data_IF_760498471822
#
_entry.id   IF_760498471822
#
_cell.length_a   1.000
_cell.length_b   1.000
_cell.length_c   1.000
_cell.angle_alpha   90.00
_cell.angle_beta   90.00
_cell.angle_gamma   90.00
#
_symmetry.space_group_name_H-M   'P 1'
#
loop_
_entity.id
_entity.type
_entity.pdbx_description
1 polymer ?
#
# COMPACT_ATOMS: atom_id res chain seq x y z
N UNK A 1 -20.77 2.17 -22.08
CA UNK A 1 -19.30 2.49 -23.06
C UNK A 1 -18.28 3.04 -21.70
N UNK A 2 -17.33 2.28 -20.75
CA UNK A 2 -16.32 2.85 -19.89
C UNK A 2 -15.57 3.26 -20.95
N UNK A 3 -15.22 4.39 -20.45
CA UNK A 3 -13.95 5.82 -21.62
C UNK A 3 -13.08 4.81 -21.14
N UNK A 4 -11.82 5.05 -21.73
CA UNK A 4 -10.47 4.22 -21.75
C UNK A 4 -10.05 5.39 -20.50
N UNK A 5 -10.33 6.62 -20.44
CA UNK A 5 -10.05 7.79 -19.30
C UNK A 5 -10.87 7.19 -18.20
N UNK A 6 -12.00 6.28 -18.00
CA UNK A 6 -12.24 6.21 -16.56
C UNK A 6 -11.65 4.93 -16.54
N UNK A 7 -11.39 3.83 -17.22
CA UNK A 7 -9.96 2.51 -17.09
C UNK A 7 -9.05 3.21 -16.50
N UNK A 8 -8.36 4.42 -17.29
CA UNK A 8 -6.62 4.87 -16.53
C UNK A 8 -7.03 5.33 -15.62
N UNK A 9 -8.37 5.98 -14.68
CA UNK A 9 -8.17 6.78 -13.48
C UNK A 9 -8.37 6.07 -12.21
N UNK A 10 -9.30 4.82 -12.64
CA UNK A 10 -9.73 3.48 -11.46
C UNK A 10 -8.30 3.02 -11.09
N UNK A 11 -7.72 2.53 -12.61
CA UNK A 11 -6.34 2.24 -12.39
C UNK A 11 -5.42 2.90 -11.55
N UNK A 12 -5.02 4.25 -11.38
CA UNK A 12 -4.17 5.34 -10.45
C UNK A 12 -4.81 5.25 -9.14
N UNK A 13 -6.14 4.95 -9.13
CA UNK A 13 -7.30 4.97 -7.46
C UNK A 13 -6.40 3.83 -7.29
N UNK A 14 -6.52 2.81 -7.46
CA UNK A 14 -6.52 0.87 -6.96
C UNK A 14 -5.13 1.39 -6.69
N UNK A 15 -4.08 1.73 -7.62
CA UNK A 15 -2.60 1.94 -7.61
C UNK A 15 -2.29 2.76 -5.90
N UNK A 16 -2.99 3.99 -5.74
CA UNK A 16 -2.75 4.80 -5.18
C UNK A 16 -3.55 3.91 -3.48
N UNK A 17 -4.81 3.23 -3.67
CA UNK A 17 -5.02 2.74 -2.51
C UNK A 17 -4.36 1.75 -2.24
N UNK A 18 -4.25 0.82 -2.80
CA UNK A 18 -2.59 -0.43 -2.25
C UNK A 18 -1.76 0.31 -1.77
N UNK A 19 -0.79 1.33 -2.21
CA UNK A 19 0.16 1.84 -1.90
C UNK A 19 -0.22 2.23 -0.43
N UNK A 20 -1.01 3.18 -0.26
CA UNK A 20 -1.91 3.78 1.21
C UNK A 20 -1.98 2.52 2.32
N UNK A 21 -2.80 1.41 1.58
CA UNK A 21 -2.53 0.24 2.31
C UNK A 21 -1.43 -0.03 2.97
N UNK A 22 -0.18 -0.08 1.97
CA UNK A 22 1.31 -0.60 1.88
C UNK A 22 1.70 0.57 3.12
N UNK A 23 1.67 1.46 3.27
CA UNK A 23 2.12 2.43 4.25
C UNK A 23 1.08 2.05 5.70
N UNK A 24 0.13 2.06 6.08
CA UNK A 24 -0.26 1.79 6.94
C UNK A 24 0.67 -0.33 7.41
N UNK A 25 0.33 -1.02 6.43
CA UNK A 25 1.20 -2.29 6.82
C UNK A 25 2.93 -2.22 7.30
N UNK A 26 3.52 -1.25 6.59
CA UNK A 26 4.54 -0.58 6.98
C UNK A 26 4.71 -0.54 8.53
N UNK A 27 4.03 0.63 8.78
CA UNK A 27 3.75 0.87 10.14
C UNK A 27 3.78 0.03 11.03
N UNK A 28 2.91 -1.13 11.35
CA UNK A 28 2.67 -2.13 11.67
C UNK A 28 3.72 -3.09 11.72
N UNK A 29 4.20 -3.35 10.99
CA UNK A 29 5.45 -4.13 10.54
C UNK A 29 7.26 -3.66 11.44
N UNK A 30 7.08 -2.57 11.42
CA UNK A 30 8.35 -1.72 11.66
C UNK A 30 7.99 -1.73 13.01
N UNK A 31 7.13 -1.35 13.64
CA UNK A 31 7.02 -1.63 15.37
C UNK A 31 6.18 -2.93 15.68
N UNK A 32 6.41 -3.97 15.37
CA UNK A 32 6.33 -5.02 15.65
C UNK A 32 4.92 -5.67 16.12
N UNK A 33 3.91 -5.08 15.55
CA UNK A 33 2.30 -5.34 15.45
C UNK A 33 2.54 -6.19 13.87
N UNK A 34 1.17 -7.27 14.07
CA UNK A 34 0.62 -7.68 12.62
C UNK A 34 -0.98 -7.73 12.41
N UNK A 35 -1.28 -8.30 11.29
CA UNK A 35 -2.93 -7.72 11.16
C UNK A 35 -3.08 -9.10 11.19
N UNK A 36 -2.74 -10.09 11.89
CA UNK A 36 -2.75 -11.66 11.82
C UNK A 36 -3.13 -11.88 13.66
N UNK A 37 -2.73 -10.38 14.36
CA UNK A 37 -3.09 -10.93 15.90
C UNK A 37 -4.48 -10.70 16.95
N UNK A 38 -4.75 -11.04 15.77
CA UNK A 38 -6.47 -10.88 16.27
C UNK A 38 -7.47 -12.07 16.18
N UNK A 39 -6.77 -12.84 15.45
CA UNK A 39 -7.02 -14.23 15.08
C UNK A 39 -6.28 -15.46 16.18
N UNK A 40 -6.81 -15.67 17.05
CA UNK A 40 -6.92 -16.78 18.20
C UNK A 40 -5.66 -16.86 19.36
N UNK A 41 -5.73 -17.08 20.69
CA UNK A 41 -5.03 -16.95 21.63
C UNK A 41 -4.56 -18.55 21.77
N UNK A 42 -3.01 -18.75 21.52
CA UNK A 42 -1.93 -19.75 21.07
C UNK A 42 -2.57 -20.90 21.41
N UNK A 43 -2.58 -21.93 20.25
CA UNK A 43 -1.71 -23.21 20.47
C UNK A 43 -0.32 -23.16 19.97
N UNK A 44 0.58 -23.29 20.83
CA UNK A 44 1.99 -23.60 20.62
C UNK A 44 2.12 -25.55 19.94
N UNK A 45 2.04 -24.89 18.68
CA UNK A 45 2.42 -26.15 17.44
C UNK A 45 3.70 -25.66 17.29
N UNK A 46 4.47 -26.76 17.17
CA UNK A 46 6.03 -26.67 16.84
C UNK A 46 6.38 -26.67 15.74
N UNK A 47 7.71 -25.83 16.10
CA UNK A 47 8.12 -25.95 14.74
C UNK A 47 8.39 -27.10 13.68
N UNK A 48 7.72 -27.17 13.00
CA UNK A 48 8.33 -27.87 11.42
C UNK A 48 9.00 -27.15 10.57
N UNK A 49 10.38 -27.12 10.30
CA UNK A 49 10.95 -26.92 9.51
C UNK A 49 10.61 -26.46 7.70
N UNK A 50 9.90 -25.68 7.56
CA UNK A 50 9.88 -25.90 5.77
C UNK A 50 11.02 -25.12 5.63
N UNK A 51 11.43 -25.43 4.49
CA UNK A 51 12.51 -24.73 4.08
C UNK A 51 12.27 -23.08 3.05
N UNK A 52 12.76 -22.17 4.34
CA UNK A 52 12.76 -20.48 3.52
C UNK A 52 13.57 -20.50 2.71
N UNK A 53 12.85 -20.22 1.46
CA UNK A 53 14.15 -19.62 0.05
C UNK A 53 14.46 -18.67 0.83
N UNK A 54 15.72 -18.32 1.88
CA UNK A 54 16.56 -17.14 2.09
C UNK A 54 16.78 -16.76 0.23
N UNK A 55 16.58 -15.74 0.05
CA UNK A 55 16.56 -14.90 -0.87
C UNK A 55 17.25 -13.53 0.01
N UNK A 56 18.62 -14.18 0.02
CA UNK A 56 19.67 -12.82 0.18
C UNK A 56 18.81 -11.49 0.81
N UNK A 57 18.72 -11.43 2.01
CA UNK A 57 18.23 -9.62 2.36
C UNK A 57 19.80 -9.22 2.54
N UNK A 58 20.54 -8.95 1.30
CA UNK A 58 21.50 -8.36 1.17
C UNK A 58 21.13 -6.91 2.07
N UNK A 59 21.66 -6.69 3.20
CA UNK A 59 21.74 -5.22 3.80
C UNK A 59 22.31 -4.78 3.06
N UNK A 60 22.00 -3.95 2.21
CA UNK A 60 22.77 -2.67 1.38
C UNK A 60 23.23 -1.73 2.01
N UNK A 61 24.30 -1.02 2.42
CA UNK A 61 24.86 -0.18 2.75
C UNK A 61 25.05 0.88 2.14
N UNK A 62 23.22 1.38 2.93
CA UNK A 62 22.42 2.34 2.02
C UNK A 62 22.81 4.07 2.46
N UNK A 63 23.84 4.35 2.45
CA UNK A 63 24.21 5.91 3.16
C UNK A 63 23.35 6.47 4.19
N UNK A 64 23.21 7.67 4.82
CA UNK A 64 22.39 8.16 5.73
C UNK A 64 21.10 7.59 5.47
N UNK A 65 20.74 6.80 6.77
CA UNK A 65 18.72 6.40 6.26
C UNK A 65 17.61 7.66 5.93
N UNK A 66 17.29 7.66 5.03
CA UNK A 66 16.30 8.63 4.05
C UNK A 66 15.41 8.59 5.33
N UNK A 67 14.96 9.77 5.64
CA UNK A 67 13.79 10.03 6.59
C UNK A 67 12.68 10.56 6.21
N UNK A 68 11.65 10.28 5.98
CA UNK A 68 10.04 10.49 5.56
C UNK A 68 9.33 11.41 6.52
N UNK A 69 8.86 12.25 6.33
CA UNK A 69 7.76 12.85 7.37
C UNK A 69 6.31 12.15 7.80
N UNK A 70 6.43 12.11 9.01
CA UNK A 70 5.22 11.30 9.33
C UNK A 70 3.46 11.79 8.79
N UNK A 71 3.83 12.58 7.61
CA UNK A 71 2.57 13.27 7.03
C UNK A 71 1.97 12.24 5.98
N UNK A 72 2.74 11.43 5.58
CA UNK A 72 2.76 10.22 4.91
C UNK A 72 2.08 8.70 5.18
N UNK A 73 1.82 8.90 6.59
CA UNK A 73 0.89 8.13 7.05
C UNK A 73 -0.70 8.69 7.47
N UNK A 74 -0.48 9.86 7.78
CA UNK A 74 -1.71 10.82 7.52
C UNK A 74 -2.28 10.38 6.59
N UNK A 75 -1.53 10.81 5.57
CA UNK A 75 -2.48 10.91 3.84
C UNK A 75 -2.75 9.61 3.54
N UNK A 76 -1.88 8.15 4.15
CA UNK A 76 -2.42 7.14 3.86
C UNK A 76 -3.82 6.93 4.83
N UNK A 77 -3.74 6.80 5.97
CA UNK A 77 -4.96 7.33 6.72
C UNK A 77 -6.37 7.75 6.02
N UNK A 78 -6.14 8.75 5.79
CA UNK A 78 -7.29 9.62 5.13
C UNK A 78 -7.72 9.14 3.67
N UNK A 79 -6.66 8.37 2.65
CA UNK A 79 -7.07 7.51 1.77
C UNK A 79 -7.88 6.37 2.24
N UNK A 80 -7.17 5.61 2.96
CA UNK A 80 -8.05 4.33 3.28
C UNK A 80 -9.24 4.51 4.00
N UNK A 81 -9.27 5.62 4.55
CA UNK A 81 -10.77 6.07 5.50
C UNK A 81 -11.63 6.24 3.96
N UNK A 82 -11.45 7.19 3.10
CA UNK A 82 -12.40 7.77 2.08
C UNK A 82 -12.53 6.40 1.53
N UNK A 83 -11.75 5.68 0.90
CA UNK A 83 -12.32 4.48 0.49
C UNK A 83 -13.32 3.39 1.08
N UNK A 84 -12.88 3.26 2.43
CA UNK A 84 -14.14 2.80 3.01
C UNK A 84 -15.20 3.30 3.02
N UNK A 85 -14.84 4.86 3.61
CA UNK A 85 -16.80 5.18 3.08
C UNK A 85 -17.84 4.84 1.60
N UNK A 86 -16.51 4.77 0.90
CA UNK A 86 -17.36 5.05 -1.39
C UNK A 86 -17.82 3.38 -0.88
N UNK A 87 -16.87 2.40 0.15
CA UNK A 87 -17.17 1.23 -0.39
C UNK A 87 -18.62 0.74 0.79
N UNK A 88 -18.69 1.27 1.54
CA UNK A 88 -19.80 1.12 2.96
C UNK A 88 -20.85 1.84 3.19
N UNK A 89 -20.64 3.33 2.92
CA UNK A 89 -21.74 4.49 2.43
C UNK A 89 -21.76 4.64 4.41
N UNK A 90 -21.10 3.84 5.07
CA UNK A 90 -21.50 4.46 6.99
C UNK A 90 -20.82 6.15 6.75
N UNK A 91 -22.15 6.73 6.87
CA UNK A 91 -21.90 8.04 7.64
C UNK A 91 -20.72 8.04 8.68
N UNK A 92 -19.51 8.22 8.45
CA UNK A 92 -18.58 8.89 9.64
C UNK A 92 -18.58 10.56 9.46
N UNK A 93 -19.11 11.18 10.10
CA UNK A 93 -19.19 12.50 10.43
C UNK A 93 -18.24 13.27 10.44
N UNK A 94 -16.92 12.37 10.14
CA UNK A 94 -14.94 13.59 10.36
C UNK A 94 -14.68 12.80 8.90
N UNK A 95 -15.39 12.78 7.77
CA UNK A 95 -14.86 12.79 6.58
C UNK A 95 -13.90 14.16 5.92
N UNK A 96 -12.38 13.48 6.42
CA UNK A 96 -11.62 14.60 5.95
C UNK A 96 -11.85 14.63 4.24
N UNK A 97 -12.11 15.72 3.82
CA UNK A 97 -12.02 15.85 2.18
C UNK A 97 -10.86 14.84 1.54
N UNK A 98 -10.67 13.81 0.66
CA UNK A 98 -10.05 13.55 0.09
C UNK A 98 -9.31 14.45 -1.26
N UNK A 99 -10.01 15.46 -1.58
CA UNK A 99 -9.65 16.96 -2.46
C UNK A 99 -7.76 17.36 -1.91
N UNK A 100 -7.67 16.95 -0.56
CA UNK A 100 -6.61 17.63 0.00
C UNK A 100 -5.23 16.76 -0.30
N UNK A 101 -5.26 15.33 -0.68
CA UNK A 101 -4.02 14.79 -1.26
C UNK A 101 -3.15 14.98 -2.29
N UNK A 102 -2.39 15.90 -1.78
CA UNK A 102 -1.23 15.87 -2.82
C UNK A 102 -0.96 14.03 -3.09
N UNK A 103 -1.46 13.55 -4.14
CA UNK A 103 -1.37 12.22 -4.91
C UNK A 103 0.09 12.57 -5.06
N UNK A 104 0.48 13.20 -6.20
CA UNK A 104 2.35 12.80 -6.42
C UNK A 104 3.01 13.37 -5.29
N UNK A 105 3.06 13.85 -4.42
CA UNK A 105 3.80 13.82 -2.95
C UNK A 105 3.65 12.58 -2.43
N UNK A 106 2.68 11.91 -2.25
CA UNK A 106 2.36 10.76 -2.01
C UNK A 106 2.71 9.66 -2.36
N UNK A 107 2.99 9.45 -3.84
CA UNK A 107 3.25 7.99 -4.23
C UNK A 107 5.09 8.34 -4.40
N UNK A 108 5.18 9.53 -4.43
CA UNK A 108 6.97 9.72 -4.27
C UNK A 108 7.58 9.49 -2.90
N UNK A 109 6.86 9.56 -2.29
CA UNK A 109 7.33 9.61 -0.49
C UNK A 109 7.39 8.14 0.00
N UNK A 110 5.82 7.27 -0.71
CA UNK A 110 5.84 5.96 -0.56
C UNK A 110 7.25 5.44 -1.80
N UNK A 111 7.47 5.58 -2.90
CA UNK A 111 8.85 4.82 -3.02
C UNK A 111 10.10 5.28 -2.16
N UNK A 112 10.35 5.95 -1.41
CA UNK A 112 11.05 6.04 -0.50
C UNK A 112 11.13 5.00 0.23
N UNK A 113 10.03 5.07 1.07
CA UNK A 113 9.85 3.90 1.73
C UNK A 113 9.90 2.55 1.70
N UNK A 114 9.41 2.40 0.53
CA UNK A 114 8.60 1.13 -0.22
C UNK A 114 9.82 0.37 -0.73
N UNK A 115 10.57 1.16 -1.77
CA UNK A 115 11.87 0.48 -2.74
C UNK A 115 13.38 1.43 -2.28
N UNK A 116 13.29 2.35 -1.74
CA UNK A 116 14.42 2.67 -1.30
C UNK A 116 15.01 2.96 0.40
N UNK A 117 14.07 2.01 1.13
CA UNK A 117 13.82 1.49 2.61
C UNK A 117 14.14 2.74 3.53
N UNK A 118 13.33 4.09 2.80
CA UNK A 118 13.10 5.22 4.34
C UNK A 118 12.67 4.68 4.89
N UNK A 119 13.24 5.04 6.64
CA UNK A 119 11.92 5.36 7.30
C UNK A 119 10.97 6.63 7.45
N UNK A 120 9.67 6.49 7.96
CA UNK A 120 8.94 7.30 8.43
C UNK A 120 9.05 7.81 10.11
N UNK A 121 9.20 9.13 9.98
CA UNK A 121 9.01 9.73 11.61
C UNK A 121 7.71 9.36 12.44
N UNK A 122 8.51 9.18 13.41
CA UNK A 122 7.12 9.12 14.58
C UNK A 122 6.02 7.90 14.07
N UNK A 123 6.42 7.07 13.95
CA UNK A 123 5.46 5.95 13.16
C UNK A 123 5.04 5.00 14.46
N UNK A 124 5.53 5.15 15.31
CA UNK A 124 4.78 4.57 16.57
C UNK A 124 3.45 4.87 17.18
N UNK A 125 3.39 6.57 17.27
CA UNK A 125 2.32 7.11 17.40
C UNK A 125 0.29 6.34 16.61
N UNK A 126 1.09 5.94 15.07
CA UNK A 126 -0.16 5.62 14.21
C UNK A 126 -0.18 4.06 14.40
N UNK A 127 0.32 3.37 15.03
CA UNK A 127 0.17 2.06 15.30
C UNK A 127 -1.22 1.19 15.91
N UNK A 128 -2.38 2.12 16.43
CA UNK A 128 -3.23 1.79 16.78
C UNK A 128 -4.45 2.24 15.61
N UNK A 129 -4.41 3.46 14.99
CA UNK A 129 -5.20 3.43 14.10
C UNK A 129 -4.93 3.12 12.66
N UNK A 130 -3.90 2.61 12.43
CA UNK A 130 -3.21 1.81 11.43
C UNK A 130 -3.81 0.20 11.44
N UNK A 131 -3.88 -0.48 12.66
CA UNK A 131 -4.00 -1.40 12.77
C UNK A 131 -5.66 -1.61 12.37
N UNK A 132 -6.20 -1.09 13.31
CA UNK A 132 -8.10 -0.87 13.21
C UNK A 132 -8.52 -0.41 12.13
N UNK A 133 -7.95 0.35 11.07
CA UNK A 133 -8.36 0.90 9.73
C UNK A 133 -8.32 -0.60 8.80
N UNK A 134 -6.88 -1.26 9.06
CA UNK A 134 -6.67 -2.55 8.46
C UNK A 134 -7.42 -3.55 8.73
N UNK A 135 -7.98 -3.63 9.49
CA UNK A 135 -8.41 -4.59 10.01
C UNK A 135 -10.39 -4.36 9.41
N UNK A 136 -11.15 -3.32 9.59
CA UNK A 136 -12.14 -2.55 8.83
C UNK A 136 -12.14 -2.96 7.14
N UNK A 137 -10.84 -2.19 6.79
CA UNK A 137 -10.29 -2.49 5.21
C UNK A 137 -10.91 -4.19 4.66
N UNK A 138 -10.19 -4.79 5.75
CA UNK A 138 -9.87 -6.36 5.75
C UNK A 138 -11.24 -7.02 4.95
N UNK A 139 -12.39 -6.08 5.65
CA UNK A 139 -13.39 -7.14 6.22
C UNK A 139 -14.15 -6.95 4.63
N UNK A 140 -13.69 -5.47 3.95
CA UNK A 140 -14.47 -5.42 2.34
C UNK A 140 -13.86 -5.36 1.53
N UNK A 141 -12.57 -5.24 1.39
CA UNK A 141 -11.25 -5.68 0.43
C UNK A 141 -10.39 -7.20 0.64
N UNK A 142 -11.14 -7.92 0.23
CA UNK A 142 -10.50 -9.57 0.05
C UNK A 142 -9.15 -9.49 -0.45
N UNK A 143 -8.64 -8.87 -1.15
CA UNK A 143 -7.35 -8.38 -1.99
C UNK A 143 -6.32 -7.97 -0.96
N UNK A 144 -6.60 -7.44 0.32
CA UNK A 144 -5.96 -6.82 1.18
C UNK A 144 -4.91 -7.80 2.01
N UNK A 145 -5.20 -9.26 2.02
CA UNK A 145 -3.87 -10.32 2.27
C UNK A 145 -2.84 -10.17 1.40
N UNK A 146 -3.24 -10.48 -0.05
CA UNK A 146 -2.23 -10.83 -1.22
C UNK A 146 -1.61 -9.64 -1.54
N UNK A 147 -2.21 -8.41 -1.68
CA UNK A 147 -1.52 -7.41 -2.40
C UNK A 147 0.06 -7.58 -1.75
N UNK A 148 0.21 -7.61 -0.49
CA UNK A 148 1.74 -7.19 0.00
C UNK A 148 1.50 -5.74 0.37
N UNK A 149 3.25 -5.02 0.05
CA UNK A 149 3.67 -3.48 0.38
C UNK A 149 3.89 -3.00 -0.79
N UNK A 150 4.53 -4.07 -1.98
CA UNK A 150 5.05 -3.50 -2.76
C UNK A 150 4.51 -3.20 -4.07
N UNK A 151 3.33 -3.15 -4.11
CA UNK A 151 2.51 -3.36 -5.53
C UNK A 151 3.10 -3.27 -6.52
N UNK A 152 2.82 -4.53 -6.80
CA UNK A 152 3.51 -4.79 -8.37
C UNK A 152 2.23 -5.59 -9.05
N UNK A 153 2.45 -4.65 -9.77
CA UNK A 153 1.34 -4.73 -11.16
C UNK A 153 1.52 -5.24 -12.38
N UNK A 154 0.71 -6.68 -12.87
CA UNK A 154 0.96 -6.92 -13.86
C UNK A 154 0.81 -6.33 -15.08
N UNK A 155 1.22 -5.86 -15.97
CA UNK A 155 0.74 -5.73 -17.75
C UNK A 155 1.03 -6.75 -18.32
N UNK A 156 -0.01 -6.84 -18.98
CA UNK A 156 -0.51 -7.65 -20.54
C UNK A 156 -0.38 -6.69 -21.92
N UNK A 157 0.14 -7.52 -22.74
CA UNK A 157 -0.37 -6.87 -24.16
C UNK A 157 -1.23 -7.58 -24.42
N UNK A 158 -2.91 -6.81 -25.28
CA UNK A 158 -4.00 -7.18 -25.74
C UNK A 158 -3.63 -8.17 -26.50
N UNK A 159 -4.45 -9.49 -26.57
CA UNK A 159 -5.04 -10.20 -27.36
C UNK A 159 -3.21 -11.12 -28.28
N UNK A 160 -3.03 -11.69 -27.69
CA UNK A 160 -1.75 -12.66 -28.52
C UNK A 160 -0.64 -13.31 -27.57
N UNK A 161 -0.94 -12.34 -26.53
CA UNK A 161 1.12 -12.97 -25.91
C UNK A 161 1.34 -13.96 -25.88
N UNK A 162 0.45 -15.27 -25.98
CA UNK A 162 0.60 -16.30 -25.40
C UNK A 162 2.46 -16.78 -24.65
N UNK A 163 2.25 -16.14 -23.55
CA UNK A 163 3.27 -15.81 -22.29
C UNK A 163 4.05 -14.66 -22.65
N UNK A 164 4.10 -14.02 -23.86
CA UNK A 164 5.35 -13.13 -24.17
C UNK A 164 4.84 -11.92 -23.66
N UNK A 165 5.79 -11.14 -23.52
CA UNK A 165 5.84 -9.38 -23.12
C UNK A 165 4.67 -9.42 -22.03
N UNK A 166 4.52 -10.32 -20.94
CA UNK A 166 3.92 -10.32 -19.62
C UNK A 166 5.18 -9.35 -18.86
N UNK A 167 4.39 -8.43 -17.98
CA UNK A 167 5.55 -7.71 -17.22
C UNK A 167 5.23 -7.41 -15.63
N UNK A 168 5.58 -7.60 -14.86
CA UNK A 168 5.87 -7.10 -13.43
C UNK A 168 6.39 -5.72 -13.02
N UNK A 169 5.64 -4.84 -12.97
CA UNK A 169 6.41 -3.02 -12.53
C UNK A 169 5.84 -2.91 -11.08
N UNK A 170 6.02 -2.17 -10.68
CA UNK A 170 5.82 -1.48 -9.00
C UNK A 170 5.84 -0.09 -9.29
N UNK A 171 6.12 0.55 -10.67
CA UNK A 171 6.29 2.07 -10.79
C UNK A 171 5.45 2.64 -11.77
N UNK A 172 4.82 3.35 -11.11
CA UNK A 172 3.14 4.48 -11.74
C UNK A 172 3.80 5.30 -12.35
N UNK A 173 4.67 5.43 -12.62
CA UNK A 173 5.40 6.68 -13.72
C UNK A 173 5.40 5.64 -15.18
N UNK A 174 5.83 4.50 -15.22
CA UNK A 174 5.89 3.49 -16.80
C UNK A 174 4.31 3.61 -17.03
N UNK A 175 3.22 4.03 -16.72
CA UNK A 175 1.70 3.95 -17.29
C UNK A 175 1.16 5.50 -17.14
N UNK A 176 1.73 6.87 -15.74
CA UNK A 176 1.23 7.75 -15.85
C UNK A 176 2.61 8.96 -15.92
N UNK A 177 2.64 9.66 -16.91
CA UNK A 177 3.66 10.40 -16.48
C UNK A 177 3.64 11.76 -15.33
N UNK A 178 4.35 12.15 -14.68
CA UNK A 178 4.05 12.85 -13.52
C UNK A 178 3.19 14.29 -13.95
N UNK A 179 3.44 14.79 -14.90
CA UNK A 179 2.84 16.15 -15.21
C UNK A 179 1.10 16.26 -15.21
N UNK A 180 0.81 14.67 -15.29
CA UNK A 180 -0.73 13.89 -15.57
C UNK A 180 -1.54 13.76 -14.17
N UNK A 181 -0.39 13.39 -12.99
CA UNK A 181 -0.61 13.55 -11.84
C UNK A 181 -1.12 14.60 -10.71
N UNK A 182 -1.51 15.99 -10.87
CA UNK A 182 -1.78 17.12 -10.47
C UNK A 182 -2.46 17.51 -11.05
N UNK A 183 -3.87 17.51 -10.52
CA UNK A 183 -5.32 18.31 -11.20
C UNK A 183 -5.87 18.85 -9.82
#
# INVERSE_FOLDING_TARGET
MFSKINEKQAFIDDFTMTAACGILKWVLRTNGKSLQDEVIPSRKEKEEKTAICMSDAKINNHGPARIVPEDIIVTALVACQFHLYDLTHEDEDDIICAGIVDRKHFISDYYQVMHHGAHIQNSDKYVDYCHQLLCKLRRVNPQLDIDGEKNIWISKPRNLSRGRGIRCRNDLKTYVPWKEMGG
#
